data_IF_910759716882
#
_entry.id   IF_910759716882
#
_cell.length_a   1.000
_cell.length_b   1.000
_cell.length_c   1.000
_cell.angle_alpha   90.00
_cell.angle_beta   90.00
_cell.angle_gamma   90.00
#
_symmetry.space_group_name_H-M   'P 1'
#
loop_
_entity.id
_entity.type
_entity.pdbx_description
1 polymer ?
#
# COMPACT_ATOMS: atom_id res chain seq x y z
N UNK A 1 -5.83 11.40 13.75
CA UNK A 1 -4.83 10.86 12.68
C UNK A 1 -4.87 11.80 11.38
N UNK A 2 -3.29 12.11 10.99
CA UNK A 2 -2.98 12.81 9.96
C UNK A 2 -2.74 11.90 9.15
N UNK A 3 -3.03 12.55 7.82
CA UNK A 3 -2.69 11.86 6.27
C UNK A 3 -1.22 12.91 5.77
N UNK A 4 -0.40 12.08 5.24
CA UNK A 4 0.25 12.48 4.44
C UNK A 4 1.06 11.49 3.25
N UNK A 5 1.31 12.76 2.39
CA UNK A 5 1.68 11.83 1.26
C UNK A 5 2.85 12.16 0.46
N UNK A 6 3.78 11.58 0.80
CA UNK A 6 5.22 11.78 0.55
C UNK A 6 5.65 11.19 -1.04
N UNK A 7 6.75 12.34 -0.97
CA UNK A 7 7.52 12.41 -2.52
C UNK A 7 8.72 11.55 -3.07
N UNK A 8 9.12 11.67 -1.25
CA UNK A 8 10.37 10.80 -1.81
C UNK A 8 9.88 9.18 -1.21
N UNK A 9 11.22 8.60 -1.79
CA UNK A 9 11.16 6.51 -1.91
C UNK A 9 11.43 6.74 0.06
N UNK A 10 10.52 5.88 0.60
CA UNK A 10 10.40 5.48 1.90
C UNK A 10 11.88 4.82 2.23
N UNK A 11 12.34 5.08 3.64
CA UNK A 11 13.78 3.90 4.19
C UNK A 11 13.37 3.13 5.15
N UNK A 12 14.21 2.18 5.62
CA UNK A 12 13.80 1.66 6.70
C UNK A 12 14.50 2.76 7.72
N UNK A 13 15.50 3.61 7.54
CA UNK A 13 16.09 4.51 8.67
C UNK A 13 14.89 5.52 8.46
N UNK A 14 14.49 5.93 7.96
CA UNK A 14 13.30 6.99 8.15
C UNK A 14 11.82 6.48 8.87
N UNK A 15 11.61 5.19 8.39
CA UNK A 15 10.95 4.58 9.51
C UNK A 15 11.50 4.42 10.85
N UNK A 16 12.21 4.06 11.00
CA UNK A 16 13.10 4.06 12.28
C UNK A 16 12.72 5.34 12.93
N UNK A 17 13.36 6.61 12.36
CA UNK A 17 13.65 7.92 12.78
C UNK A 17 11.80 8.18 13.24
N UNK A 18 10.82 7.55 12.41
CA UNK A 18 9.27 8.22 13.00
C UNK A 18 8.97 7.15 13.70
N UNK A 19 8.53 6.63 14.55
CA UNK A 19 8.12 5.19 15.27
C UNK A 19 6.85 5.60 15.42
N UNK A 20 6.11 6.78 15.18
CA UNK A 20 5.06 7.44 15.55
C UNK A 20 4.23 7.41 14.33
N UNK A 21 4.54 7.48 12.75
CA UNK A 21 4.41 7.19 11.74
C UNK A 21 3.82 5.36 11.29
N UNK A 22 3.09 5.18 10.59
CA UNK A 22 2.97 4.11 9.69
C UNK A 22 2.99 4.36 8.30
N UNK A 23 3.51 3.97 7.76
CA UNK A 23 3.72 4.08 6.21
C UNK A 23 2.95 2.37 5.69
N UNK A 24 2.39 3.00 4.33
CA UNK A 24 1.89 2.11 3.70
C UNK A 24 2.73 2.10 2.48
N UNK A 25 2.86 0.45 2.23
CA UNK A 25 3.47 0.53 0.78
C UNK A 25 3.19 -0.57 -0.20
N UNK A 26 3.25 -0.57 -1.36
CA UNK A 26 3.00 -1.38 -2.12
C UNK A 26 3.79 -2.72 -2.40
N UNK A 27 2.88 -3.96 -1.61
CA UNK A 27 3.16 -5.59 -1.53
C UNK A 27 2.64 -6.18 -2.52
N UNK A 28 2.96 -7.29 -2.68
CA UNK A 28 2.45 -8.72 -3.26
C UNK A 28 1.71 -9.69 -2.29
N UNK A 29 0.84 -10.42 -2.63
CA UNK A 29 0.38 -11.52 -2.06
C UNK A 29 1.19 -12.12 -1.22
N UNK A 30 1.80 -12.60 -1.59
CA UNK A 30 2.91 -13.62 -0.72
C UNK A 30 3.90 -12.89 0.15
N UNK A 31 4.13 -11.61 0.41
CA UNK A 31 4.85 -10.52 1.08
C UNK A 31 6.28 -10.54 0.78
N UNK A 32 6.55 -10.89 -0.04
CA UNK A 32 8.52 -11.68 -0.49
C UNK A 32 9.04 -10.47 -1.26
N UNK A 33 9.88 -10.71 -1.18
CA UNK A 33 10.59 -9.67 -2.34
C UNK A 33 11.23 -8.15 -1.55
N UNK A 34 12.20 -7.74 -2.23
CA UNK A 34 12.27 -6.09 -1.53
C UNK A 34 12.71 -4.98 -2.68
N UNK A 35 11.88 -5.78 -3.70
CA UNK A 35 12.18 -4.66 -5.14
C UNK A 35 10.62 -3.36 -4.87
N UNK A 36 10.82 -2.44 -5.61
CA UNK A 36 10.11 -1.16 -4.87
C UNK A 36 10.34 -0.52 -3.74
N UNK A 37 9.05 -0.24 -3.58
CA UNK A 37 8.42 0.44 -1.95
C UNK A 37 8.47 -0.56 -1.08
N UNK A 38 8.23 -1.97 -1.28
CA UNK A 38 8.77 -2.90 -0.85
C UNK A 38 9.99 -3.40 0.33
N UNK A 39 10.94 -2.84 -0.29
CA UNK A 39 12.61 -2.34 1.04
C UNK A 39 12.12 -2.20 2.21
N UNK A 40 11.06 -1.51 2.49
CA UNK A 40 10.76 -1.21 4.00
C UNK A 40 9.60 -2.00 4.81
N UNK A 41 9.44 -3.66 4.24
CA UNK A 41 8.65 -4.45 4.38
C UNK A 41 9.33 -4.62 6.18
N UNK A 42 10.60 -4.87 6.43
CA UNK A 42 10.74 -5.18 7.68
C UNK A 42 10.61 -4.07 8.44
N UNK A 43 10.63 -2.96 8.39
CA UNK A 43 10.27 -1.82 9.17
C UNK A 43 9.23 -2.20 10.07
N UNK A 44 9.17 -2.11 11.66
CA UNK A 44 8.06 -2.44 12.65
C UNK A 44 6.78 -1.30 12.51
N UNK A 45 7.02 -0.33 11.89
CA UNK A 45 5.82 0.88 11.39
C UNK A 45 5.76 0.86 10.00
N UNK A 46 5.46 -0.05 9.39
CA UNK A 46 5.47 -0.24 8.12
C UNK A 46 4.42 -1.55 8.11
N UNK A 47 3.29 -1.33 6.91
CA UNK A 47 2.34 -2.12 6.49
C UNK A 47 1.90 -2.06 4.92
N UNK A 48 2.21 -3.58 4.25
CA UNK A 48 1.86 -4.03 2.86
C UNK A 48 -0.11 -3.62 2.54
N UNK A 49 -0.38 -3.18 1.31
CA UNK A 49 -1.15 -3.25 0.85
C UNK A 49 -0.77 -4.09 -0.56
N UNK A 50 -1.37 -5.58 -0.63
CA UNK A 50 -1.22 -6.53 -1.63
C UNK A 50 -1.65 -5.09 -3.17
N UNK A 51 -0.53 -5.47 -4.24
CA UNK A 51 -0.82 -4.79 -5.23
C UNK A 51 -0.47 -5.35 -6.73
N UNK A 52 -0.06 -6.58 -6.42
CA UNK A 52 0.29 -7.56 -7.22
C UNK A 52 0.41 -9.19 -6.53
N UNK A 53 0.16 -10.09 -7.13
CA UNK A 53 0.30 -11.80 -7.31
C UNK A 53 1.44 -11.98 -6.37
N UNK A 54 3.05 -11.86 -7.22
CA UNK A 54 4.33 -12.13 -6.95
C UNK A 54 5.11 -10.99 -7.24
N UNK A 55 5.99 -11.31 -6.47
CA UNK A 55 7.17 -10.25 -6.46
C UNK A 55 8.21 -10.78 -8.07
N UNK A 56 7.69 -10.60 -8.99
CA UNK A 56 8.20 -10.71 -10.19
C UNK A 56 7.37 -9.73 -11.36
N UNK A 57 8.62 -9.98 -12.51
CA UNK A 57 7.42 -9.15 -13.98
C UNK A 57 6.97 -10.47 -15.03
N UNK A 58 6.57 -11.29 -14.20
CA UNK A 58 5.77 -12.32 -15.49
C UNK A 58 4.37 -11.76 -15.56
N UNK A 59 3.93 -12.26 -16.48
CA UNK A 59 2.18 -11.62 -16.55
C UNK A 59 1.65 -12.34 -15.38
N UNK A 60 1.29 -13.83 -15.20
CA UNK A 60 1.01 -14.41 -14.08
C UNK A 60 1.08 -13.86 -12.50
N UNK A 61 2.16 -12.33 -12.49
CA UNK A 61 2.33 -12.16 -11.55
C UNK A 61 1.81 -10.79 -11.09
N UNK A 62 0.99 -10.48 -12.27
CA UNK A 62 -0.05 -9.05 -11.52
C UNK A 62 -0.69 -9.69 -11.54
N UNK A 63 -1.96 -8.28 -11.22
CA UNK A 63 -3.21 -8.23 -11.15
C UNK A 63 -3.84 -8.40 -12.29
N UNK A 64 -5.47 -8.96 -12.59
CA UNK A 64 -5.92 -8.86 -13.18
C UNK A 64 -7.42 -8.71 -13.40
N UNK A 65 -7.92 -7.82 -12.34
CA UNK A 65 -9.57 -7.71 -12.04
C UNK A 65 -9.79 -8.71 -11.52
N UNK A 66 -9.31 -9.68 -10.84
CA UNK A 66 -10.08 -11.06 -9.90
C UNK A 66 -10.60 -11.01 -8.97
N UNK A 67 -12.22 -11.70 -8.67
CA UNK A 67 -12.56 -11.53 -7.32
C UNK A 67 -11.80 -11.28 -5.86
N UNK A 68 -10.56 -12.90 -6.41
CA UNK A 68 -9.78 -13.10 -5.10
C UNK A 68 -9.05 -11.92 -4.79
N UNK A 69 -8.34 -10.80 -5.93
CA UNK A 69 -7.61 -9.87 -5.67
C UNK A 69 -8.61 -8.16 -4.57
N UNK A 70 -9.74 -8.69 -5.34
CA UNK A 70 -10.37 -7.97 -4.29
C UNK A 70 -10.51 -7.90 -3.02
N UNK A 71 -10.69 -8.92 -2.76
CA UNK A 71 -10.86 -9.65 -1.19
C UNK A 71 -10.07 -8.93 -0.62
N UNK A 72 -8.85 -9.24 -0.93
CA UNK A 72 -7.25 -9.17 -0.35
C UNK A 72 -6.93 -7.77 -0.32
N UNK A 73 -7.15 -6.59 -1.19
CA UNK A 73 -7.00 -5.43 -1.43
C UNK A 73 -7.48 -4.90 0.13
N UNK A 74 -8.98 -5.22 -0.14
CA UNK A 74 -10.28 -4.88 0.60
C UNK A 74 -9.60 -5.42 2.19
N UNK A 75 -9.26 -6.35 2.42
CA UNK A 75 -8.81 -6.99 3.76
C UNK A 75 -8.04 -6.18 3.82
N UNK A 76 -6.57 -5.73 3.29
CA UNK A 76 -5.53 -5.02 3.45
C UNK A 76 -5.99 -3.70 4.05
N UNK A 77 -6.82 -3.37 3.29
CA UNK A 77 -6.60 -1.53 3.72
C UNK A 77 -7.56 -2.14 5.37
N UNK A 78 -8.59 -2.26 5.34
CA UNK A 78 -8.92 -2.53 6.74
C UNK A 78 -8.01 -2.88 7.66
N UNK A 79 -7.04 -4.04 7.58
CA UNK A 79 -6.18 -4.10 8.72
C UNK A 79 -5.13 -2.42 8.84
N UNK A 80 -4.68 -1.98 7.96
CA UNK A 80 -4.15 -0.94 8.17
C UNK A 80 -4.54 0.28 8.49
N UNK A 81 -6.24 0.18 8.64
CA UNK A 81 -7.38 1.20 9.35
C UNK A 81 -6.83 0.93 10.68
N UNK A 82 -7.16 -0.39 10.57
CA UNK A 82 -7.08 -1.05 12.58
C UNK A 82 -6.07 -0.94 12.97
N UNK A 83 -5.12 -1.23 12.35
CA UNK A 83 -3.68 -0.86 12.89
C UNK A 83 -3.31 0.61 13.22
N UNK A 84 -3.82 1.32 12.38
CA UNK A 84 -3.67 3.09 12.62
C UNK A 84 -4.69 3.36 14.32
N UNK A 85 -5.54 2.93 14.29
CA UNK A 85 -6.76 2.77 15.70
C UNK A 85 -6.32 1.91 16.74
N UNK A 86 -5.41 0.77 16.25
CA UNK A 86 -4.78 0.22 17.87
C UNK A 86 -3.63 0.87 18.88
N UNK A 87 -4.19 0.72 19.42
CA UNK A 87 -3.17 1.27 20.73
C UNK A 87 -2.61 2.72 20.90
N UNK A 88 -3.25 3.80 20.03
CA UNK A 88 -2.97 4.80 19.48
C UNK A 88 -1.67 5.27 18.91
N UNK A 89 -0.92 3.86 18.88
CA UNK A 89 0.65 3.99 18.61
C UNK A 89 0.44 5.20 17.12
N UNK A 90 0.34 5.02 16.80
CA UNK A 90 0.34 6.05 15.54
C UNK A 90 -0.58 7.46 15.13
N UNK A 91 -0.22 8.29 14.85
CA UNK A 91 -0.95 9.58 14.87
C UNK A 91 -0.94 10.27 12.97
N UNK A 92 0.42 9.60 12.46
CA UNK A 92 0.31 9.57 10.87
C UNK A 92 0.08 8.76 10.33
N UNK A 93 -0.61 8.37 9.11
CA UNK A 93 -0.23 7.35 8.08
C UNK A 93 -0.05 8.33 6.62
N UNK A 94 1.29 7.30 6.15
CA UNK A 94 2.05 8.18 5.18
C UNK A 94 2.05 7.47 4.21
N UNK A 95 1.69 7.88 2.86
CA UNK A 95 1.80 7.03 1.54
C UNK A 95 2.14 7.92 0.56
N UNK A 96 2.82 7.09 -0.59
CA UNK A 96 3.99 7.60 -1.57
C UNK A 96 2.73 8.29 -2.62
N UNK A 97 3.56 9.46 -2.80
CA UNK A 97 2.53 10.32 -4.29
C UNK A 97 2.72 9.66 -4.93
N UNK A 98 3.54 8.91 -5.43
CA UNK A 98 3.21 7.88 -6.98
C UNK A 98 2.31 6.93 -6.90
N UNK A 99 1.27 6.91 -5.47
CA UNK A 99 0.03 6.31 -5.12
C UNK A 99 0.52 4.64 -5.65
N UNK A 100 -0.48 3.78 -4.48
CA UNK A 100 -0.16 2.60 -4.41
C UNK A 100 -0.87 2.08 -5.87
N UNK A 101 -0.22 0.32 -5.90
CA UNK A 101 -0.56 0.18 -7.53
C UNK A 101 0.32 0.45 -8.42
N UNK A 102 0.74 1.58 -8.39
CA UNK A 102 1.77 1.95 -9.28
C UNK A 102 3.24 1.69 -9.67
N UNK A 103 3.76 1.80 -10.72
CA UNK A 103 5.23 1.37 -11.41
C UNK A 103 5.18 0.13 -11.16
N UNK A 104 5.91 -0.88 -10.66
CA UNK A 104 5.83 -2.12 -10.64
C UNK A 104 5.11 -3.09 -10.70
N UNK A 105 4.13 -2.92 -9.97
CA UNK A 105 2.34 -3.62 -9.98
C UNK A 105 1.48 -3.25 -11.01
N UNK A 106 1.87 -1.99 -11.64
CA UNK A 106 1.22 -1.36 -12.78
C UNK A 106 -0.25 -2.05 -12.23
N UNK A 107 -1.10 -1.48 -11.97
CA UNK A 107 -2.32 -2.00 -11.81
C UNK A 107 -3.56 -0.99 -12.95
N UNK A 108 -2.89 0.07 -12.83
CA UNK A 108 -3.72 0.96 -14.27
C UNK A 108 -3.64 0.18 -15.79
N UNK A 109 -2.78 -0.65 -15.78
CA UNK A 109 -2.28 -0.87 -17.35
C UNK A 109 -3.37 -2.96 -16.77
N UNK A 110 -3.04 -3.02 -16.13
CA UNK A 110 -3.16 -4.82 -15.55
C UNK A 110 -4.52 -5.00 -14.81
N UNK A 111 -4.69 -4.20 -13.92
CA UNK A 111 -5.94 -4.21 -13.33
C UNK A 111 -6.79 -2.96 -13.10
N UNK A 112 -7.27 -2.28 -13.85
CA UNK A 112 -7.86 -0.83 -14.07
C UNK A 112 -8.91 -1.15 -12.99
N UNK A 113 -9.86 -1.56 -13.13
CA UNK A 113 -11.11 -1.90 -11.92
C UNK A 113 -10.54 -1.87 -10.88
N UNK A 114 -10.19 -2.56 -10.56
CA UNK A 114 -9.67 -3.12 -8.78
C UNK A 114 -8.60 -2.02 -8.80
N UNK A 115 -7.94 -1.22 -9.73
CA UNK A 115 -6.81 -0.07 -9.36
C UNK A 115 -8.22 1.35 -9.09
N UNK A 116 -9.14 1.32 -9.71
CA UNK A 116 -10.31 2.78 -9.31
C UNK A 116 -10.75 2.18 -8.02
N UNK A 117 -11.16 1.16 -8.14
CA UNK A 117 -12.14 0.45 -6.66
C UNK A 117 -10.94 0.43 -5.08
N UNK A 118 -9.56 0.49 -5.72
CA UNK A 118 -8.77 0.33 -4.17
C UNK A 118 -8.85 1.87 -3.84
N UNK A 119 -8.53 2.85 -5.53
CA UNK A 119 -8.47 4.33 -4.87
C UNK A 119 -9.49 4.86 -4.23
N UNK A 120 -10.82 4.15 -5.11
CA UNK A 120 -12.10 5.02 -4.55
C UNK A 120 -12.53 4.78 -2.59
N UNK A 121 -12.19 3.71 -2.46
CA UNK A 121 -12.14 3.25 -0.82
C UNK A 121 -10.95 4.11 -0.21
N UNK A 122 -9.44 3.84 -0.22
CA UNK A 122 -8.71 4.47 0.19
C UNK A 122 -9.39 6.38 0.54
N UNK A 123 -9.70 7.14 -0.80
CA UNK A 123 -10.09 8.20 -0.81
C UNK A 123 -11.40 8.30 0.17
N UNK A 124 -12.21 7.53 0.42
CA UNK A 124 -13.41 7.12 1.17
C UNK A 124 -13.14 7.19 2.58
N UNK A 125 -12.15 6.44 2.42
CA UNK A 125 -12.14 5.93 4.39
C UNK A 125 -11.15 6.92 4.33
N UNK A 126 -10.32 7.64 4.03
CA UNK A 126 -9.58 8.71 4.72
C UNK A 126 -9.60 9.79 4.63
N UNK A 127 -11.15 9.82 3.84
CA UNK A 127 -11.23 11.77 3.52
C UNK A 127 -10.40 12.12 2.36
N UNK A 128 -9.45 11.61 1.44
CA UNK A 128 -8.39 12.89 0.94
C UNK A 128 -8.82 12.59 -0.09
N UNK A 129 -8.28 13.21 -1.62
CA UNK A 129 -8.34 12.75 -2.30
C UNK A 129 -6.38 12.04 -3.17
N UNK A 130 -6.37 11.08 -3.70
CA UNK A 130 -5.33 10.37 -3.59
C UNK A 130 -5.35 9.47 -5.00
N UNK A 131 -6.24 10.33 -6.19
CA UNK A 131 -6.09 10.22 -7.46
C UNK A 131 -4.94 10.73 -8.32
N UNK A 132 -3.99 10.53 -9.02
CA UNK A 132 -3.43 10.70 -10.12
C UNK A 132 -3.96 11.32 -11.12
#
# INVERSE_FOLDING_TARGET
>A
MTIEIQKEWFSLEQCLENPNKLYVFGDNMIRRGKGGQASIREAANSIGLATKRLPSMSVASFFSDKEDEYCIVEEDIEKILSEMQKDLRYDTLVLPFDGLGTGLSQMPEKSPELFEHMVTIIEDKLNITYRQ
#
